data_IF_007401665257
#
_entry.id   IF_007401665257
#
_cell.length_a   1.000
_cell.length_b   1.000
_cell.length_c   1.000
_cell.angle_alpha   90.00
_cell.angle_beta   90.00
_cell.angle_gamma   90.00
#
_symmetry.space_group_name_H-M   'P 1'
#
loop_
_entity.id
_entity.type
_entity.pdbx_description
1 polymer ?
#
# COMPACT_ATOMS: atom_id res chain seq x y z
N UNK A 1 -10.15 -8.61 -0.09
CA UNK A 1 -9.57 -7.99 -0.76
C UNK A 1 -10.99 -7.07 -1.00
N UNK A 2 -10.47 -5.55 -0.54
CA UNK A 2 -11.17 -4.58 -0.88
C UNK A 2 -11.92 -3.67 -2.13
N UNK A 3 -12.28 -3.90 -2.81
CA UNK A 3 -12.27 -3.35 -4.28
C UNK A 3 -13.08 -1.75 -4.08
N UNK A 4 -12.43 -0.47 -3.98
CA UNK A 4 -12.92 0.67 -3.64
C UNK A 4 -13.69 0.78 -4.83
N UNK A 5 -15.02 1.20 -4.78
CA UNK A 5 -16.09 1.52 -5.80
C UNK A 5 -15.71 3.09 -6.01
N UNK A 6 -16.91 3.57 -6.92
CA UNK A 6 -16.51 5.56 -7.15
C UNK A 6 -17.42 5.95 -5.61
N UNK A 7 -18.47 4.91 -4.55
CA UNK A 7 -18.98 5.36 -3.68
C UNK A 7 -18.02 5.61 -2.78
N UNK A 8 -16.94 4.78 -2.45
CA UNK A 8 -16.37 4.92 -1.53
C UNK A 8 -15.35 6.14 -2.00
N UNK A 9 -14.93 5.98 -3.23
CA UNK A 9 -13.84 7.51 -3.25
C UNK A 9 -14.71 8.81 -3.18
N UNK A 10 -15.70 8.70 -3.43
CA UNK A 10 -17.05 9.76 -2.98
C UNK A 10 -16.91 9.87 -1.65
N UNK A 11 -16.93 9.36 -0.48
CA UNK A 11 -17.25 9.24 1.14
C UNK A 11 -15.82 9.39 1.28
N UNK A 12 -15.02 8.83 0.85
CA UNK A 12 -13.20 9.71 0.88
C UNK A 12 -13.39 10.75 0.93
N UNK A 13 -13.22 11.45 -0.54
CA UNK A 13 -13.61 12.79 -0.56
C UNK A 13 -13.87 14.07 0.05
N UNK A 14 -15.32 13.45 0.45
CA UNK A 14 -16.27 14.20 1.63
C UNK A 14 -15.71 14.11 3.30
N UNK A 15 -15.00 13.61 3.39
CA UNK A 15 -14.06 13.05 4.63
C UNK A 15 -12.69 14.20 4.50
N UNK A 16 -12.12 14.28 3.71
CA UNK A 16 -10.94 14.96 3.42
C UNK A 16 -11.61 16.27 3.81
N UNK A 17 -12.72 17.14 2.55
CA UNK A 17 -13.05 17.90 2.60
C UNK A 17 -13.57 18.81 4.25
N UNK A 18 -14.28 17.62 4.67
CA UNK A 18 -15.03 17.55 6.10
C UNK A 18 -14.04 18.26 7.42
N UNK A 19 -12.88 17.55 6.86
CA UNK A 19 -11.77 17.64 8.03
C UNK A 19 -10.69 18.07 7.86
N UNK A 20 -10.86 18.74 6.88
CA UNK A 20 -9.18 19.89 5.85
C UNK A 20 -8.43 18.54 6.21
N UNK A 21 -8.46 17.53 5.43
CA UNK A 21 -7.62 16.49 5.69
C UNK A 21 -6.17 17.21 4.30
N UNK A 22 -4.87 16.82 4.53
CA UNK A 22 -4.07 17.39 3.55
C UNK A 22 -3.61 16.25 2.72
N UNK A 23 -3.53 15.00 3.22
CA UNK A 23 -2.76 13.97 2.97
C UNK A 23 -3.80 12.94 3.12
N UNK A 24 -3.68 11.40 2.62
CA UNK A 24 -4.17 10.06 3.26
C UNK A 24 -2.54 8.98 2.91
N UNK A 25 -2.76 8.27 4.15
CA UNK A 25 -1.76 7.47 4.11
C UNK A 25 -2.26 5.90 4.30
N UNK A 26 -2.15 5.34 3.63
CA UNK A 26 -2.59 3.88 4.01
C UNK A 26 -1.59 3.09 3.42
N UNK A 27 -2.42 1.60 3.07
CA UNK A 27 -1.60 0.19 3.12
C UNK A 27 -0.60 0.08 1.26
N UNK A 28 0.50 -0.45 1.73
CA UNK A 28 0.96 -0.52 -0.05
C UNK A 28 -0.18 -1.65 -0.69
N UNK A 29 -1.18 -2.34 -0.06
CA UNK A 29 -1.92 -3.50 -0.48
C UNK A 29 -3.48 -2.53 -1.02
N UNK A 30 -3.45 -1.41 -0.59
CA UNK A 30 -5.06 -0.36 -0.89
C UNK A 30 -4.01 0.54 -1.27
N UNK A 31 -2.93 1.04 -1.60
CA UNK A 31 -2.12 2.01 -2.76
C UNK A 31 -2.67 1.25 -4.10
N UNK A 32 -2.88 -0.15 -4.31
CA UNK A 32 -2.30 -1.12 -5.23
C UNK A 32 -4.14 -1.29 -5.90
N UNK A 33 -4.84 -0.84 -4.97
CA UNK A 33 -6.67 -0.55 -5.45
C UNK A 33 -6.66 0.58 -6.23
N UNK A 34 -6.14 1.88 -4.71
CA UNK A 34 -6.59 3.09 -5.26
C UNK A 34 -5.72 3.62 -6.32
N UNK A 35 -4.90 3.39 -6.63
CA UNK A 35 -4.21 3.86 -7.92
C UNK A 35 -5.00 4.18 -9.28
N UNK A 36 -5.92 3.20 -9.45
CA UNK A 36 -7.12 3.11 -10.80
C UNK A 36 -7.80 4.79 -10.25
N UNK A 37 -7.48 5.27 -8.92
CA UNK A 37 -8.82 6.20 -8.72
C UNK A 37 -7.59 7.25 -8.63
N UNK A 38 -6.61 7.26 -8.18
CA UNK A 38 -5.93 8.68 -7.80
C UNK A 38 -6.23 10.34 -8.51
N UNK A 39 -6.68 10.09 -9.50
CA UNK A 39 -6.99 11.45 -10.16
C UNK A 39 -8.01 11.96 -9.68
N UNK A 40 -9.11 10.66 -9.01
CA UNK A 40 -10.34 11.56 -8.28
C UNK A 40 -9.98 11.55 -6.90
N UNK A 41 -8.95 11.46 -6.60
CA UNK A 41 -8.58 11.85 -4.71
C UNK A 41 -8.16 13.38 -4.80
N UNK A 42 -8.89 14.70 -4.02
CA UNK A 42 -8.31 15.33 -4.04
C UNK A 42 -7.00 15.67 -3.02
N UNK A 43 -6.41 14.54 -2.63
CA UNK A 43 -5.39 15.22 -1.94
C UNK A 43 -4.42 13.75 -2.54
N UNK A 44 -3.15 14.27 -1.94
CA UNK A 44 -1.90 13.19 -1.88
C UNK A 44 -2.26 12.22 -1.23
N UNK A 45 -1.84 10.51 -1.75
CA UNK A 45 -2.51 9.18 -1.39
C UNK A 45 -0.78 8.75 -1.33
N UNK A 46 -0.25 8.39 0.00
CA UNK A 46 0.56 7.77 0.58
C UNK A 46 1.06 6.22 0.64
N UNK A 47 2.02 5.40 1.02
CA UNK A 47 1.84 4.26 1.60
C UNK A 47 3.21 4.33 2.45
N UNK A 48 3.11 4.00 3.54
CA UNK A 48 4.00 3.10 4.14
C UNK A 48 5.03 2.08 3.36
N UNK A 49 6.44 2.35 3.36
CA UNK A 49 6.70 1.05 3.23
C UNK A 49 7.98 0.19 4.07
N UNK A 50 7.62 -0.72 4.14
CA UNK A 50 8.34 -1.63 5.07
C UNK A 50 9.40 -2.34 4.64
N UNK A 51 10.17 -2.11 5.13
CA UNK A 51 11.75 -2.23 4.57
C UNK A 51 12.04 -3.89 5.60
N UNK A 52 12.38 -4.93 4.95
CA UNK A 52 12.64 -5.94 5.47
C UNK A 52 14.09 -6.25 5.73
N UNK A 53 14.49 -6.94 6.88
CA UNK A 53 15.89 -7.11 6.35
C UNK A 53 16.47 -8.47 7.15
N UNK A 54 17.14 -9.81 6.46
CA UNK A 54 17.00 -10.63 6.42
C UNK A 54 18.70 -10.87 6.97
N UNK A 55 18.64 -10.89 8.23
CA UNK A 55 19.92 -11.36 9.35
C UNK A 55 20.97 -12.80 8.75
N UNK A 56 21.67 -13.03 8.54
CA UNK A 56 22.49 -14.37 8.49
C UNK A 56 21.87 -14.36 6.51
N UNK A 57 22.03 -13.73 5.53
CA UNK A 57 21.41 -14.13 4.23
C UNK A 57 22.15 -15.22 3.60
N UNK A 58 23.43 -15.54 3.77
CA UNK A 58 24.68 -15.97 3.02
C UNK A 58 23.84 -17.81 4.07
N UNK A 59 23.77 -17.85 4.83
CA UNK A 59 23.18 -19.36 5.97
C UNK A 59 21.71 -19.35 5.15
N UNK A 60 21.18 -18.60 4.76
CA UNK A 60 19.80 -18.72 4.72
C UNK A 60 19.74 -19.03 3.14
N UNK A 61 20.88 -18.33 2.17
CA UNK A 61 21.00 -18.88 0.78
C UNK A 61 21.12 -20.39 0.56
N UNK A 62 22.37 -20.88 1.32
CA UNK A 62 22.75 -22.33 1.44
C UNK A 62 21.92 -22.96 2.12
N UNK A 63 20.65 -22.69 2.86
CA UNK A 63 19.26 -23.53 3.52
C UNK A 63 18.39 -23.68 2.23
N UNK A 64 18.42 -22.63 1.15
CA UNK A 64 17.53 -22.66 -0.03
C UNK A 64 17.86 -23.65 -0.84
N UNK A 65 19.48 -23.23 -1.24
CA UNK A 65 20.25 -24.53 -2.44
C UNK A 65 20.21 -25.69 -1.67
N UNK A 66 20.39 -25.97 -0.59
CA UNK A 66 20.44 -27.07 0.08
C UNK A 66 18.86 -28.18 -0.34
N UNK A 67 17.46 -27.19 -0.62
CA UNK A 67 16.65 -27.67 -1.15
C UNK A 67 16.14 -27.58 -1.92
N UNK A 68 17.16 -27.12 -2.99
CA UNK A 68 16.98 -27.08 -4.62
C UNK A 68 15.41 -26.01 -5.02
N UNK A 69 15.59 -24.92 -4.30
CA UNK A 69 14.70 -23.69 -4.39
C UNK A 69 15.70 -22.46 -4.82
N UNK A 70 16.53 -22.81 -4.43
CA UNK A 70 17.59 -21.92 -5.43
C UNK A 70 18.64 -22.68 -7.00
#
# INVERSE_FOLDING_TARGET
HHTYSTRDINRINRLVALHNIDAIITTEKDMYSLRFSVGELQVPLYSLAIELSLEELKRFEMVLEGKGLL
#
